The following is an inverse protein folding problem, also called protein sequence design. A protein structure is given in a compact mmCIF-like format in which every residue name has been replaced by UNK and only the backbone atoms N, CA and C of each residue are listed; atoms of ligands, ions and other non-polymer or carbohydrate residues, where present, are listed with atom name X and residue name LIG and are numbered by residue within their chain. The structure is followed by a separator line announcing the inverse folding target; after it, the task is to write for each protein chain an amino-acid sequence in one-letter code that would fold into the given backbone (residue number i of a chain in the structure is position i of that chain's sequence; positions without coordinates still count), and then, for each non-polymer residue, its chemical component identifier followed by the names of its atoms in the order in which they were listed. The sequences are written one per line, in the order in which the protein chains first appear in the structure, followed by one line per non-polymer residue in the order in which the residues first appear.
data_IF_524237192700
#
_entry.id   IF_524237192700
#
_cell.length_a   1.000
_cell.length_b   1.000
_cell.length_c   1.000
_cell.angle_alpha   90.00
_cell.angle_beta   90.00
_cell.angle_gamma   90.00
#
_symmetry.space_group_name_H-M   'P 1'
#
loop_
_entity.id
_entity.type
_entity.pdbx_description
1 polymer ?
#
# COMPACT_ATOMS: atom_id res chain seq x y z
N UNK A 1 -15.10 -7.26 5.77
CA UNK A 1 -14.75 -7.99 4.67
C UNK A 1 -14.42 -8.73 4.40
N UNK A 2 -14.40 -10.05 3.30
CA UNK A 2 -13.86 -10.53 2.68
C UNK A 2 -13.15 -10.44 1.45
N UNK A 3 -11.84 -11.10 1.20
CA UNK A 3 -11.00 -10.48 -0.06
C UNK A 3 -10.71 -11.40 -1.03
N UNK A 4 -10.82 -11.00 -2.10
CA UNK A 4 -10.80 -12.39 -3.21
C UNK A 4 -9.30 -11.31 -4.44
N UNK A 5 -8.38 -12.02 -4.65
CA UNK A 5 -6.93 -12.02 -5.14
C UNK A 5 -6.26 -10.42 -4.38
N UNK A 6 -5.11 -9.72 -5.53
CA UNK A 6 -4.35 -8.93 -4.92
C UNK A 6 -4.24 -8.52 -6.34
N UNK A 7 -4.79 -6.70 -6.66
CA UNK A 7 -4.47 -6.08 -7.55
C UNK A 7 -3.90 -5.03 -7.72
N UNK A 8 -3.26 -4.74 -7.00
CA UNK A 8 -2.00 -3.81 -6.73
C UNK A 8 -1.62 -3.43 -5.67
N UNK A 9 -0.41 -2.79 -5.16
CA UNK A 9 -0.20 -2.01 -3.66
C UNK A 9 0.03 -0.64 -4.41
N UNK A 10 -0.39 0.70 -3.66
CA UNK A 10 0.45 2.06 -3.43
C UNK A 10 1.21 2.26 -2.47
N UNK A 11 2.35 2.70 -2.38
CA UNK A 11 3.71 2.97 -1.71
C UNK A 11 4.04 4.95 -1.54
N UNK A 12 2.92 5.13 -0.66
CA UNK A 12 3.71 6.97 -0.52
C UNK A 12 5.01 7.24 0.27
N UNK A 13 5.71 7.77 0.36
CA UNK A 13 6.87 7.62 0.99
C UNK A 13 6.81 9.09 1.37
N UNK A 14 6.63 9.41 3.07
CA UNK A 14 6.45 10.89 3.61
C UNK A 14 8.08 11.32 3.25
N UNK A 15 8.04 13.22 2.95
CA UNK A 15 9.12 13.73 2.31
C UNK A 15 9.87 13.99 4.15
N UNK A 16 9.58 13.90 5.05
CA UNK A 16 9.95 14.20 6.45
C UNK A 16 9.24 13.91 7.20
N UNK A 17 9.55 13.69 8.67
CA UNK A 17 8.66 13.93 9.52
C UNK A 17 7.13 14.32 9.52
N UNK A 18 6.94 15.38 8.93
CA UNK A 18 5.76 15.82 8.29
C UNK A 18 4.83 15.86 8.37
N UNK A 19 4.60 14.52 7.44
CA UNK A 19 2.95 13.65 7.19
C UNK A 19 2.85 13.94 6.30
N UNK A 20 3.64 14.45 5.34
CA UNK A 20 3.19 15.17 3.51
C UNK A 20 4.16 14.61 2.67
N UNK A 21 3.29 13.82 1.79
CA UNK A 21 4.15 13.02 0.93
C UNK A 21 3.99 13.89 -0.43
N UNK A 22 4.64 13.95 -1.25
CA UNK A 22 4.87 14.60 -3.13
C UNK A 22 4.29 13.32 -3.49
N UNK A 23 3.62 13.76 -4.70
CA UNK A 23 2.78 13.46 -5.62
C UNK A 23 4.46 12.55 -6.33
N UNK A 24 5.51 12.69 -6.43
CA UNK A 24 6.63 11.93 -7.14
C UNK A 24 6.98 10.73 -5.93
N UNK A 25 6.79 10.92 -4.90
CA UNK A 25 7.18 9.79 -4.13
C UNK A 25 6.09 8.65 -3.66
N UNK A 26 5.18 8.62 -4.61
CA UNK A 26 3.94 7.49 -4.42
C UNK A 26 4.42 6.91 -5.47
N UNK A 27 4.41 5.23 -5.32
CA UNK A 27 4.55 4.29 -6.33
C UNK A 27 3.57 3.26 -6.10
N UNK A 28 3.55 2.88 -7.67
CA UNK A 28 2.09 1.85 -7.77
C UNK A 28 3.20 0.69 -8.00
N UNK A 29 2.86 -0.22 -7.24
CA UNK A 29 3.29 -2.08 -7.59
C UNK A 29 2.26 -2.46 -8.17
N UNK A 30 2.29 -2.72 -9.88
CA UNK A 30 1.63 -3.63 -10.61
C UNK A 30 1.62 -4.33 -11.39
N UNK A 31 1.36 -5.72 -11.67
CA UNK A 31 1.62 -6.90 -12.45
C UNK A 31 2.17 -6.67 -13.42
N UNK A 32 1.70 -5.73 -14.65
CA UNK A 32 2.33 -5.25 -15.49
C UNK A 32 3.78 -4.44 -15.96
N UNK A 33 4.03 -4.10 -14.70
CA UNK A 33 5.48 -2.73 -15.14
C UNK A 33 6.34 -3.62 -14.30
N UNK A 34 6.77 -4.79 -14.60
CA UNK A 34 8.08 -5.44 -13.32
C UNK A 34 8.26 -5.46 -12.09
N UNK A 35 6.82 -6.07 -11.64
CA UNK A 35 6.59 -6.41 -10.18
C UNK A 35 5.33 -6.74 -10.10
N UNK A 36 4.98 -8.12 -9.44
CA UNK A 36 3.71 -8.53 -9.08
C UNK A 36 3.43 -9.08 -7.54
N UNK A 37 2.85 -8.15 -6.82
CA UNK A 37 2.62 -8.49 -5.39
C UNK A 37 2.00 -9.80 -5.38
N UNK A 38 2.41 -10.70 -4.62
CA UNK A 38 2.10 -12.61 -4.40
C UNK A 38 1.07 -12.30 -3.15
N UNK A 39 1.07 -11.79 -2.33
CA UNK A 39 0.29 -11.75 -0.96
C UNK A 39 0.51 -10.78 -0.04
N UNK A 40 -0.11 -10.38 0.94
CA UNK A 40 -0.13 -9.75 1.79
C UNK A 40 -0.92 -9.80 2.45
N UNK A 41 -0.26 -10.04 4.30
CA UNK A 41 -0.92 -10.93 5.17
C UNK A 41 -0.86 -9.61 6.43
N UNK A 42 -2.06 -8.83 6.91
CA UNK A 42 -2.02 -8.14 7.97
C UNK A 42 -2.46 -8.77 9.37
N UNK A 43 -1.67 -8.34 10.44
CA UNK A 43 -1.49 -8.90 11.67
C UNK A 43 -1.72 -7.68 12.80
N UNK A 44 -2.43 -8.45 13.54
CA UNK A 44 -2.30 -7.22 15.18
C UNK A 44 -3.47 -6.48 14.49
N UNK A 45 -4.68 -6.28 14.19
CA UNK A 45 -5.04 -5.26 13.58
C UNK A 45 -5.94 -5.48 15.22
N UNK A 46 -6.13 -5.80 16.17
CA UNK A 46 -7.21 -5.70 17.12
C UNK A 46 -6.16 -5.90 17.80
N UNK A 47 -6.25 -5.07 19.52
CA UNK A 47 -5.55 -5.43 20.44
C UNK A 47 -5.25 -6.69 20.84
N UNK A 48 -4.19 -7.14 21.26
CA UNK A 48 -4.27 -7.94 22.15
C UNK A 48 -4.46 -7.61 23.59
N UNK A 49 -5.79 -8.04 24.16
CA UNK A 49 -6.03 -7.59 25.56
C UNK A 49 -5.11 -8.91 26.13
N UNK A 50 -4.22 -7.72 27.43
CA UNK A 50 -2.81 -8.16 28.02
C UNK A 50 -3.76 -7.83 30.05
N UNK A 51 -4.88 -8.44 30.51
CA UNK A 51 -5.13 -8.27 31.70
C UNK A 51 -3.70 -7.37 32.24
N UNK A 52 -4.25 -6.28 33.01
CA UNK A 52 -3.45 -5.99 34.48
C UNK A 52 -3.81 -7.00 35.63
N UNK A 53 -3.25 -7.82 36.49
CA UNK A 53 -4.07 -8.45 37.61
C UNK A 53 -3.25 -7.50 38.88
N UNK A 54 -4.07 -7.20 39.70
CA UNK A 54 -4.02 -6.75 40.74
C UNK A 54 -4.38 -7.82 42.35
N UNK A 55 -3.64 -8.01 43.10
CA UNK A 55 -4.50 -8.91 44.32
C UNK A 55 -5.14 -10.05 43.46
N UNK A 56 -4.47 -11.14 43.13
CA UNK A 56 -5.86 -11.86 42.00
C UNK A 56 -7.05 -11.45 41.65
N UNK A 57 -6.96 -10.53 41.03
CA UNK A 57 -8.09 -10.01 40.86
C UNK A 57 -8.30 -9.27 39.26
N UNK A 58 -8.29 -9.42 37.93
CA UNK A 58 -8.48 -8.27 36.63
C UNK A 58 -8.61 -6.85 37.55
N UNK A 59 -7.87 -5.95 37.59
CA UNK A 59 -7.74 -4.61 37.94
C UNK A 59 -7.61 -3.58 36.61
N UNK A 60 -7.33 -3.99 34.88
CA UNK A 60 -7.75 -3.32 33.90
C UNK A 60 -7.67 -4.75 32.77
N UNK A 61 -8.45 -4.47 32.10
CA UNK A 61 -8.43 -4.82 30.67
C UNK A 61 -8.14 -3.90 29.59
N UNK A 62 -6.73 -3.52 28.95
CA UNK A 62 -6.76 -2.37 28.55
C UNK A 62 -7.21 -2.59 27.06
N UNK A 63 -8.86 -2.45 26.63
CA UNK A 63 -9.05 -2.83 25.90
C UNK A 63 -9.28 -1.52 24.34
N UNK A 64 -8.39 -0.61 24.83
CA UNK A 64 -8.31 0.83 23.53
C UNK A 64 -7.14 0.53 23.08
N UNK A 65 -7.14 0.92 21.55
CA UNK A 65 -5.88 1.02 20.52
C UNK A 65 -6.16 -0.39 19.61
N UNK A 66 -5.18 -0.61 19.19
CA UNK A 66 -4.39 -1.60 17.76
C UNK A 66 -3.31 -2.75 18.87
N UNK A 67 -2.97 -3.76 18.24
CA UNK A 67 -1.95 -4.32 18.58
C UNK A 67 -0.62 -3.37 17.57
N UNK A 68 0.28 -4.20 17.65
CA UNK A 68 1.63 -3.84 16.75
C UNK A 68 0.90 -4.16 15.71
N UNK A 69 0.74 -3.68 15.09
CA UNK A 69 0.32 -3.65 13.84
C UNK A 69 1.33 -4.02 12.67
N UNK A 70 1.27 -5.34 11.53
CA UNK A 70 2.76 -5.85 11.11
C UNK A 70 2.05 -6.27 9.49
N UNK A 71 2.51 -6.24 8.17
CA UNK A 71 1.70 -6.26 7.06
C UNK A 71 3.05 -7.56 6.60
N UNK A 72 2.81 -9.03 6.45
CA UNK A 72 4.20 -9.43 5.56
C UNK A 72 3.76 -9.37 4.52
N UNK A 73 4.55 -8.84 3.14
CA UNK A 73 4.14 -8.60 2.09
C UNK A 73 5.08 -9.45 1.16
N UNK A 74 4.68 -10.88 0.33
CA UNK A 74 5.66 -11.21 -1.02
C UNK A 74 5.42 -10.75 -2.46
N UNK A 75 6.15 -9.91 -3.09
CA UNK A 75 6.55 -9.46 -4.15
C UNK A 75 7.34 -10.34 -5.29
N UNK A 76 6.99 -10.83 -6.40
CA UNK A 76 7.56 -11.38 -7.15
C UNK A 76 8.79 -10.07 -7.88
N UNK A 77 8.99 -9.31 -7.60
CA UNK A 77 10.09 -8.17 -7.91
C UNK A 77 9.65 -6.85 -7.63
N UNK A 78 10.50 -6.46 -6.95
CA UNK A 78 10.03 -4.72 -6.53
C UNK A 78 11.32 -3.91 -7.10
N UNK A 79 10.95 -3.20 -8.47
CA UNK A 79 11.95 -2.20 -8.69
C UNK A 79 12.51 -2.39 -8.10
N UNK A 80 14.15 -1.94 -8.19
CA UNK A 80 15.39 -1.33 -7.56
C UNK A 80 14.84 -0.26 -6.67
N UNK A 81 15.10 0.60 -7.58
CA UNK A 81 14.65 2.09 -6.98
C UNK A 81 13.63 2.33 -6.16
N UNK A 82 12.39 1.68 -6.14
CA UNK A 82 11.18 1.70 -4.96
C UNK A 82 12.12 1.37 -3.87
N UNK A 83 12.42 -0.35 -4.19
CA UNK A 83 13.29 -0.40 -2.90
C UNK A 83 14.74 0.07 -2.01
N UNK A 84 15.06 0.54 -2.60
CA UNK A 84 16.25 1.26 -2.47
C UNK A 84 15.81 2.86 -1.68
N UNK A 85 14.42 3.27 -2.15
CA UNK A 85 14.03 4.51 -1.51
C UNK A 85 12.88 3.85 0.05
N UNK A 86 12.51 3.12 -0.11
CA UNK A 86 11.52 2.75 1.05
C UNK A 86 12.27 1.94 2.19
N UNK A 87 13.41 1.67 1.59
CA UNK A 87 14.35 1.45 2.79
C UNK A 87 15.56 2.05 2.79
N UNK A 88 15.31 3.02 2.61
CA UNK A 88 16.43 4.10 3.09
C UNK A 88 17.66 3.98 2.98
N UNK A 89 18.17 3.12 1.71
CA UNK A 89 19.51 2.53 1.28
C UNK A 89 20.00 3.74 0.82
N UNK A 90 21.45 3.86 1.27
CA UNK A 90 22.37 4.51 0.92
C UNK A 90 23.13 4.24 -0.68
N UNK A 91 22.75 5.06 -1.71
CA UNK A 91 23.44 4.62 -2.83
C UNK A 91 24.30 5.54 -3.30
N UNK A 92 25.63 4.29 -3.24
CA UNK A 92 26.65 4.91 -4.18
C UNK A 92 27.38 4.92 -5.61
N UNK A 93 28.35 5.60 -6.06
CA UNK A 93 28.71 5.02 -7.61
C UNK A 93 28.77 3.82 -7.98
N UNK A 94 28.16 3.87 -9.45
CA UNK A 94 28.33 2.84 -10.09
C UNK A 94 26.71 1.73 -9.67
N UNK A 95 25.76 2.46 -9.40
CA UNK A 95 24.54 1.64 -9.07
C UNK A 95 24.56 0.82 -7.65
N UNK A 96 25.32 0.98 -6.70
CA UNK A 96 25.54 0.34 -5.49
C UNK A 96 24.31 0.75 -4.53
N UNK A 97 23.95 -0.01 -3.76
CA UNK A 97 23.34 0.53 -2.54
C UNK A 97 23.39 -0.51 -1.50
N UNK A 98 24.14 0.34 -0.19
CA UNK A 98 23.63 -0.39 1.13
C UNK A 98 23.16 -0.25 2.00
N UNK A 99 22.80 -0.67 2.97
CA UNK A 99 22.44 -0.29 4.25
C UNK A 99 23.77 -0.78 5.33
N UNK A 100 23.60 0.20 5.84
CA UNK A 100 24.92 0.89 6.95
C UNK A 100 24.27 1.48 8.46
N UNK A 101 24.88 1.81 9.31
CA UNK A 101 24.51 1.97 10.41
C UNK A 101 23.66 3.51 10.81
N UNK A 102 23.92 4.30 9.64
CA UNK A 102 22.95 5.15 9.31
C UNK A 102 22.01 5.53 8.43
N UNK A 103 21.47 3.95 7.64
CA UNK A 103 20.33 4.02 7.04
C UNK A 103 19.12 3.78 7.62
N UNK A 104 18.51 4.71 8.00
CA UNK A 104 16.84 5.04 8.47
C UNK A 104 15.78 4.76 7.17
N UNK A 105 15.46 3.58 7.47
CA UNK A 105 14.05 3.12 6.01
C UNK A 105 13.07 4.47 6.67
N UNK A 106 12.19 5.08 5.59
CA UNK A 106 11.63 6.10 5.86
C UNK A 106 9.98 6.09 6.62
N UNK A 107 9.20 7.14 6.77
CA UNK A 107 7.92 6.59 7.24
C UNK A 107 7.38 6.69 5.94
N UNK A 108 6.46 5.46 5.80
CA UNK A 108 5.29 5.33 4.40
C UNK A 108 4.25 5.35 4.83
N UNK A 109 3.24 5.64 3.71
CA UNK A 109 1.85 4.97 3.81
C UNK A 109 1.63 3.33 2.65
N UNK A 110 1.08 2.92 2.84
CA UNK A 110 0.84 1.31 2.36
C UNK A 110 -0.28 1.25 2.12
N UNK A 111 -0.97 1.18 0.86
CA UNK A 111 -2.43 0.96 0.53
C UNK A 111 -2.24 -0.43 -0.71
N UNK A 112 -2.90 -1.28 -0.01
CA UNK A 112 -2.79 -2.65 -0.49
C UNK A 112 -4.85 -3.09 -1.46
N UNK A 113 -4.53 -2.73 -2.75
CA UNK A 113 -6.09 -2.69 -3.59
C UNK A 113 -6.35 -4.22 -3.88
N UNK A 114 -7.61 -5.09 -3.57
CA UNK A 114 -7.99 -6.16 -3.69
C UNK A 114 -9.62 -6.04 -4.08
N UNK A 115 -9.93 -7.07 -4.43
CA UNK A 115 -11.53 -7.22 -4.77
C UNK A 115 -12.41 -7.88 -3.53
N UNK A 116 -13.62 -7.43 -3.11
CA UNK A 116 -14.79 -7.74 -2.25
C UNK A 116 -14.97 -9.17 -2.95
N UNK A 117 -14.81 -10.22 -1.69
CA UNK A 117 -15.77 -11.90 -2.05
C UNK A 117 -16.49 -12.12 -2.51
N UNK A 118 -17.65 -11.26 -2.81
CA UNK A 118 -18.96 -11.46 -2.72
C UNK A 118 -19.02 -10.72 -4.35
N UNK A 119 -18.49 -9.76 -4.79
CA UNK A 119 -18.38 -9.07 -6.18
C UNK A 119 -17.12 -8.84 -6.13
N UNK A 120 -16.41 -9.41 -7.17
CA UNK A 120 -15.02 -9.09 -7.73
C UNK A 120 -15.10 -7.83 -8.67
N UNK A 121 -16.44 -7.31 -8.68
CA UNK A 121 -16.18 -6.29 -9.70
C UNK A 121 -15.87 -4.71 -8.64
N UNK A 122 -16.12 -5.13 -7.31
CA UNK A 122 -15.59 -3.97 -6.50
C UNK A 122 -14.23 -4.20 -6.11
N UNK A 123 -13.22 -2.98 -6.27
CA UNK A 123 -12.50 -2.96 -4.86
C UNK A 123 -12.39 -2.61 -4.05
N UNK A 124 -11.53 -3.84 -3.25
CA UNK A 124 -11.53 -3.59 -1.48
C UNK A 124 -10.31 -2.57 -1.40
N UNK A 125 -10.42 -1.24 -0.51
CA UNK A 125 -8.72 -1.15 -0.38
C UNK A 125 -8.62 -1.33 1.20
N UNK A 126 -7.24 -0.92 1.31
CA UNK A 126 -6.89 -1.37 3.03
C UNK A 126 -5.91 -0.46 2.67
N UNK A 127 -5.53 0.44 3.58
CA UNK A 127 -4.24 1.46 3.98
C UNK A 127 -4.04 1.00 5.20
N UNK A 128 -2.57 1.50 5.45
CA UNK A 128 -1.97 1.82 6.55
C UNK A 128 -1.35 2.81 6.58
N UNK A 129 -1.64 3.85 7.17
CA UNK A 129 -1.01 5.51 6.63
C UNK A 129 0.24 5.70 7.35
N UNK A 130 1.00 4.91 8.10
CA UNK A 130 1.96 5.41 8.82
C UNK A 130 2.87 4.26 9.23
N UNK A 131 3.77 3.66 8.65
CA UNK A 131 5.12 2.60 9.25
C UNK A 131 5.87 2.85 8.54
N UNK A 132 7.35 1.62 8.61
CA UNK A 132 8.36 1.20 8.01
C UNK A 132 8.38 0.23 7.27
N UNK A 133 9.09 0.07 6.25
CA UNK A 133 9.37 -1.15 5.72
C UNK A 133 10.98 -1.56 6.33
N UNK A 134 11.13 -3.22 6.33
CA UNK A 134 12.24 -3.86 7.13
C UNK A 134 11.75 -4.68 5.68
N UNK A 135 13.42 -5.29 5.05
CA UNK A 135 13.35 -6.03 4.71
C UNK A 135 13.91 -7.50 5.26
N UNK A 136 13.17 -8.31 5.23
CA UNK A 136 13.49 -9.31 6.09
C UNK A 136 14.46 -10.63 5.49
N UNK A 137 14.35 -10.79 4.12
CA UNK A 137 15.26 -11.74 3.55
C UNK A 137 15.54 -11.41 2.31
N UNK A 138 16.81 -11.94 1.95
CA UNK A 138 17.13 -12.07 0.25
C UNK A 138 18.24 -13.64 0.35
N UNK A 139 17.28 -14.37 -1.04
CA UNK A 139 17.68 -15.91 -0.95
C UNK A 139 17.95 -15.71 -2.43
N UNK A 140 18.95 -15.71 -3.08
CA UNK A 140 18.89 -15.59 -4.39
C UNK A 140 19.23 -17.06 -4.42
N UNK A 141 18.07 -17.73 -5.55
CA UNK A 141 17.93 -18.71 -5.75
C UNK A 141 18.87 -19.22 -7.42
N UNK A 142 19.52 -20.55 -7.60
CA UNK A 142 19.97 -20.29 -9.19
C UNK A 142 18.63 -21.51 -9.99
N UNK A 143 19.07 -21.20 -11.10
CA UNK A 143 17.99 -21.32 -12.37
C UNK A 143 17.71 -23.06 -12.17
N UNK A 144 16.57 -23.50 -12.59
CA UNK A 144 16.63 -24.74 -12.92
C UNK A 144 16.15 -24.76 -14.71
N UNK A 145 15.42 -25.78 -14.86
CA UNK A 145 15.26 -25.67 -16.73
C UNK A 145 14.05 -24.91 -16.72
N UNK A 146 13.58 -24.09 -15.75
CA UNK A 146 12.62 -23.50 -15.94
C UNK A 146 12.91 -21.54 -15.10
N UNK A 147 13.14 -20.60 -15.37
CA UNK A 147 13.58 -19.84 -14.62
C UNK A 147 12.98 -19.77 -13.36
N UNK A 148 13.51 -19.39 -12.01
CA UNK A 148 12.68 -19.24 -10.50
C UNK A 148 13.25 -18.33 -10.30
N UNK A 149 11.66 -17.21 -9.99
CA UNK A 149 11.86 -16.05 -9.58
C UNK A 149 11.89 -15.93 -8.10
N UNK A 150 12.95 -15.65 -7.40
CA UNK A 150 12.35 -15.57 -6.01
C UNK A 150 11.27 -14.26 -5.56
N UNK A 151 10.43 -14.78 -4.55
CA UNK A 151 9.77 -13.81 -3.89
C UNK A 151 10.40 -12.69 -2.83
N UNK A 152 10.56 -11.61 -3.19
CA UNK A 152 11.27 -10.94 -2.00
C UNK A 152 10.16 -10.81 -0.46
N UNK A 153 10.51 -10.93 0.56
CA UNK A 153 10.05 -10.50 1.67
C UNK A 153 10.04 -8.96 1.99
N UNK A 154 8.88 -7.96 2.24
CA UNK A 154 9.12 -7.63 3.08
C UNK A 154 8.27 -7.46 4.22
N UNK A 155 8.75 -6.73 5.30
CA UNK A 155 7.28 -6.73 6.77
C UNK A 155 7.56 -5.29 6.43
N UNK A 156 6.26 -4.60 6.79
CA UNK A 156 5.83 -2.82 7.08
C UNK A 156 5.35 -3.09 8.15
N UNK A 157 6.08 -2.48 9.39
CA UNK A 157 5.39 -2.21 10.59
C UNK A 157 5.03 -0.92 10.98
N UNK A 158 3.33 -1.06 10.95
CA UNK A 158 2.73 0.00 11.49
C UNK A 158 2.64 1.28 12.71
N UNK A 159 2.84 2.26 12.57
CA UNK A 159 2.25 3.15 13.27
C UNK A 159 0.87 3.89 13.71
N UNK A 160 0.53 4.56 14.95
CA UNK A 160 -0.38 5.74 15.02
C UNK A 160 0.32 7.00 14.06
N UNK A 161 -0.68 7.53 12.81
CA UNK A 161 -0.15 8.58 12.50
C UNK A 161 -0.46 9.61 13.44
N UNK A 162 0.68 10.96 13.50
CA UNK A 162 0.37 11.73 14.51
C UNK A 162 -0.64 13.02 14.49
N UNK A 163 -0.97 12.77 12.42
CA UNK A 163 -2.40 14.22 12.64
C UNK A 163 -3.78 13.67 13.05
N UNK A 164 -3.69 12.61 13.07
CA UNK A 164 -5.34 12.13 13.31
C UNK A 164 -5.47 10.79 13.88
N UNK A 165 -4.27 9.81 14.36
CA UNK A 165 -4.03 9.00 15.77
C UNK A 165 -4.63 7.85 14.92
N UNK A 166 -5.09 7.61 13.57
CA UNK A 166 -5.02 6.56 12.85
C UNK A 166 -4.25 5.50 12.72
N UNK A 167 -3.95 4.20 12.29
CA UNK A 167 -2.87 3.45 11.69
C UNK A 167 -3.83 2.86 10.21
N UNK A 168 -4.71 2.46 10.43
CA UNK A 168 -5.27 1.52 9.47
C UNK A 168 -6.54 1.92 9.02
N UNK A 169 -7.23 2.04 7.68
CA UNK A 169 -8.31 2.47 6.72
C UNK A 169 -8.99 1.29 6.14
N UNK A 170 -10.01 1.27 5.55
CA UNK A 170 -10.56 0.29 4.93
C UNK A 170 -11.50 0.68 4.01
N UNK A 171 -11.78 0.72 2.67
CA UNK A 171 -12.94 0.91 1.85
C UNK A 171 -13.48 -0.24 1.10
N UNK A 172 -14.93 -0.48 0.84
CA UNK A 172 -15.28 -0.47 -0.67
C UNK A 172 -15.73 0.31 -1.20
N UNK A 173 -15.50 -0.08 -2.85
CA UNK A 173 -16.23 0.90 -3.89
C UNK A 173 -17.47 0.87 -3.91
N UNK A 174 -18.23 0.16 -3.54
CA UNK A 174 -19.87 0.03 -3.48
C UNK A 174 -20.32 1.10 -2.10
N UNK A 175 -19.19 1.19 -1.21
CA UNK A 175 -19.77 2.07 -0.17
C UNK A 175 -20.69 3.13 -0.26
N UNK A 176 -21.61 3.22 0.20
CA UNK A 176 -22.76 4.25 -0.27
C UNK A 176 -22.33 5.63 -0.35
N UNK A 177 -21.27 5.83 0.47
CA UNK A 177 -20.61 6.96 0.40
C UNK A 177 -19.23 7.07 -0.16
N UNK A 178 -19.00 6.41 -0.78
CA UNK A 178 -17.31 6.34 -1.44
C UNK A 178 -17.01 7.18 -2.32
N UNK A 179 -15.84 7.47 -2.44
CA UNK A 179 -15.12 8.47 -3.03
C UNK A 179 -13.36 8.17 -3.31
N UNK A 180 -13.66 7.71 -4.72
CA UNK A 180 -11.61 7.95 -4.46
C UNK A 180 -11.34 8.54 -4.27
N UNK A 181 -11.48 10.45 -4.84
CA UNK A 181 -10.48 11.48 -4.30
C UNK A 181 -10.53 11.74 -2.65
N UNK A 182 -11.54 11.16 -1.88
CA UNK A 182 -11.70 11.48 -0.66
C UNK A 182 -10.54 10.81 0.31
N UNK A 183 -10.82 9.27 -0.42
CA UNK A 183 -10.10 8.46 -0.04
C UNK A 183 -8.33 8.63 -0.03
N UNK A 184 -8.03 8.82 -1.19
CA UNK A 184 -6.79 8.84 -1.25
C UNK A 184 -6.20 10.25 -0.76
N UNK A 185 -7.31 11.16 -0.64
CA UNK A 185 -6.46 12.77 0.07
C UNK A 185 -6.32 12.09 1.61
N UNK A 186 -7.77 11.36 2.36
CA UNK A 186 -7.29 10.69 3.37
C UNK A 186 -6.32 10.39 3.92
N UNK A 187 -5.68 8.93 2.61
CA UNK A 187 -4.24 8.80 2.92
C UNK A 187 -3.00 8.80 2.19
N UNK A 188 -3.04 9.73 1.21
CA UNK A 188 -1.68 10.45 0.74
C UNK A 188 -1.57 11.82 0.57
N UNK A 189 -2.90 12.71 1.49
CA UNK A 189 -3.08 14.13 1.91
C UNK A 189 -3.44 15.01 0.38
N UNK A 190 -3.39 14.11 -0.80
CA UNK A 190 -3.88 14.41 -2.05
C UNK A 190 -4.38 13.21 -2.82
N UNK A 191 -5.65 14.29 -3.96
CA UNK A 191 -6.42 13.33 -4.75
C UNK A 191 -4.89 12.67 -6.01
N UNK A 192 -5.39 11.29 -6.47
CA UNK A 192 -4.31 10.68 -7.54
C UNK A 192 -4.94 10.51 -8.24
N UNK A 193 -5.89 10.35 -8.77
CA UNK A 193 -7.25 9.79 -9.71
C UNK A 193 -7.84 11.26 -9.74
N UNK A 194 -7.50 12.35 -10.81
CA UNK A 194 -8.40 13.30 -11.21
C UNK A 194 -9.90 12.38 -11.17
N UNK A 195 -11.03 13.39 -10.36
CA UNK A 195 -12.52 12.51 -10.88
C UNK A 195 -12.66 13.06 -12.34
N UNK A 196 -12.90 11.96 -13.11
CA UNK A 196 -12.75 12.59 -14.62
C UNK A 196 -13.81 11.55 -15.32
N UNK A 197 -15.27 11.71 -14.61
CA UNK A 197 -15.84 10.42 -15.69
C UNK A 197 -17.12 11.57 -15.72
N UNK A 198 -17.10 13.07 -16.31
CA UNK A 198 -17.80 13.45 -17.45
C UNK A 198 -18.33 12.60 -18.33
N UNK A 199 -19.32 11.97 -18.36
CA UNK A 199 -19.87 11.43 -19.77
C UNK A 199 -19.61 12.37 -20.84
N UNK A 200 -18.73 11.89 -21.93
CA UNK A 200 -19.06 12.29 -23.39
C UNK A 200 -20.19 13.25 -23.42
N UNK A 201 -19.71 14.61 -23.92
CA UNK A 201 -21.30 14.66 -24.60
C UNK A 201 -21.79 14.00 -26.29
N UNK A 202 -22.85 13.07 -25.98
CA UNK A 202 -23.09 12.61 -27.38
C UNK A 202 -23.09 13.76 -28.26
N UNK A 203 -22.12 14.43 -29.64
CA UNK A 203 -22.36 14.88 -30.06
C UNK A 203 -23.00 14.01 -31.73
N UNK A 204 -24.61 14.22 -32.53
CA UNK A 204 -24.89 14.09 -33.13
C UNK A 204 -24.45 13.81 -34.12
N UNK A 205 -24.01 12.81 -34.86
CA UNK A 205 -23.10 12.47 -36.37
C UNK A 205 -24.44 13.36 -37.56
N UNK A 206 -23.88 14.13 -37.83
CA UNK A 206 -24.30 14.80 -39.37
C UNK A 206 -23.95 14.51 -40.52
N UNK A 207 -24.85 13.44 -41.19
CA UNK A 207 -23.85 12.72 -42.55
C UNK A 207 -23.90 13.80 -43.36
N UNK A 208 -22.08 13.89 -43.64
CA UNK A 208 -21.93 15.37 -44.90
C UNK A 208 -22.61 14.95 -46.26
N UNK A 209 -22.45 16.20 -46.98
CA UNK A 209 -23.30 15.81 -48.30
C UNK A 209 -22.56 15.49 -49.47
N UNK A 210 -22.82 14.49 -50.14
CA UNK A 210 -21.73 13.80 -51.35
C UNK A 210 -21.81 15.06 -52.46
N UNK A 211 -20.32 15.26 -52.64
CA UNK A 211 -20.24 16.12 -53.85
C UNK A 211 -19.49 15.42 -54.96
N UNK A 212 -19.55 15.43 -56.24
CA UNK A 212 -18.86 15.05 -57.21
C UNK A 212 -19.33 13.52 -57.70
N UNK A 213 -19.61 13.34 -58.79
CA UNK A 213 -19.87 13.53 -60.12
C UNK A 213 -20.22 12.87 -61.33
#
# INVERSE_FOLDING_TARGET
MALSGFESARIGIYTDNTETIDKDNIFTIEPKEGGSVVSATISNLSPTITPVYGSDQEWKAGSKGHGAISVAFLANAIPQEVRQKILGMTTFDGGISGIGKKTESPYCVFEMISHDATDESIGAHLALVKGRFHLTTVAPKTNTNTTVYDQEQLTFSATDRDSDGFAYFEALEDGKNYDAGKWETKIFGMPLTTNGATPAPNVPSTPAASTGK
#
